data_IF_782378267314
#
_entry.id   IF_782378267314
#
_cell.length_a   1.000
_cell.length_b   1.000
_cell.length_c   1.000
_cell.angle_alpha   90.00
_cell.angle_beta   90.00
_cell.angle_gamma   90.00
#
_symmetry.space_group_name_H-M   'P 1'
#
loop_
_entity.id
_entity.type
_entity.pdbx_description
1 polymer ?
#
# COMPACT_ATOMS: atom_id res chain seq x y z
N UNK A 1 -10.94 -5.04 -5.41
CA UNK A 1 -9.48 -5.69 -5.74
C UNK A 1 -8.61 -4.94 -6.50
N UNK A 2 -9.39 -4.37 -7.90
CA UNK A 2 -8.39 -4.10 -8.95
C UNK A 2 -8.03 -2.52 -8.45
N UNK A 3 -8.45 -1.61 -7.83
CA UNK A 3 -8.43 -0.71 -7.22
C UNK A 3 -7.40 -0.47 -6.09
N UNK A 4 -7.71 -1.11 -5.42
CA UNK A 4 -7.19 -1.29 -3.92
C UNK A 4 -5.48 -1.56 -4.28
N UNK A 5 -5.19 -2.34 -5.03
CA UNK A 5 -3.94 -3.44 -5.68
C UNK A 5 -2.83 -1.86 -6.88
N UNK A 6 -3.98 -1.13 -7.45
CA UNK A 6 -3.66 -0.11 -7.72
C UNK A 6 -2.92 1.19 -7.11
N UNK A 7 -3.47 1.07 -6.24
CA UNK A 7 -3.06 2.14 -5.16
C UNK A 7 -1.64 1.67 -4.41
N UNK A 8 -2.12 0.70 -3.84
CA UNK A 8 -1.14 -0.25 -2.86
C UNK A 8 0.40 -0.15 -4.01
N UNK A 9 0.33 -1.01 -5.43
CA UNK A 9 1.16 -0.05 -6.23
C UNK A 9 2.13 1.01 -6.20
N UNK A 10 1.02 1.82 -6.44
CA UNK A 10 1.52 3.56 -6.16
C UNK A 10 2.15 3.79 -5.14
N UNK A 11 1.58 3.53 -4.25
CA UNK A 11 2.08 3.58 -2.73
C UNK A 11 3.25 2.85 -2.33
N UNK A 12 3.94 1.88 -3.33
CA UNK A 12 5.27 1.04 -2.50
C UNK A 12 6.22 1.27 -3.43
N UNK A 13 6.14 1.60 -4.51
CA UNK A 13 6.55 2.11 -5.29
C UNK A 13 7.56 3.02 -5.75
N UNK A 14 9.01 2.65 -5.61
CA UNK A 14 10.12 3.80 -5.66
C UNK A 14 10.13 4.54 -6.64
N UNK A 15 9.76 4.63 -7.38
CA UNK A 15 9.41 5.36 -9.19
C UNK A 15 7.97 5.94 -9.15
N UNK A 16 7.17 5.93 -8.18
CA UNK A 16 5.73 6.76 -7.98
C UNK A 16 6.30 8.75 -8.16
N UNK A 17 5.25 8.89 -8.83
CA UNK A 17 5.71 10.41 -8.59
C UNK A 17 5.14 11.03 -7.24
N UNK A 18 3.92 10.29 -7.17
CA UNK A 18 3.60 10.32 -5.40
C UNK A 18 4.41 10.52 -4.14
N UNK A 19 4.98 8.93 -4.32
CA UNK A 19 6.45 9.06 -3.70
C UNK A 19 7.84 9.52 -3.46
N UNK A 20 8.03 10.13 -4.71
CA UNK A 20 9.28 11.21 -4.88
C UNK A 20 8.64 12.32 -4.42
N UNK A 21 7.58 12.85 -4.50
CA UNK A 21 6.91 14.18 -4.05
C UNK A 21 6.89 14.22 -2.48
N UNK A 22 6.52 13.15 -1.88
CA UNK A 22 6.07 12.76 -0.48
C UNK A 22 7.25 12.26 0.28
N UNK A 23 8.57 12.14 0.25
CA UNK A 23 9.57 11.84 0.50
C UNK A 23 10.19 13.61 0.81
N UNK A 24 10.04 13.49 -0.03
CA UNK A 24 10.98 15.54 -0.33
C UNK A 24 10.46 16.50 0.58
N UNK A 25 8.55 16.36 0.49
CA UNK A 25 7.85 17.25 1.39
C UNK A 25 8.36 16.83 3.13
N UNK A 26 8.92 15.62 3.30
CA UNK A 26 9.19 14.98 4.37
C UNK A 26 10.24 15.25 4.74
N UNK A 27 11.62 16.13 3.63
CA UNK A 27 12.90 16.22 3.66
C UNK A 27 13.58 14.93 4.64
N UNK A 28 13.17 13.71 3.65
CA UNK A 28 14.14 12.28 4.27
C UNK A 28 14.42 11.83 2.64
N UNK A 29 15.81 11.03 2.97
CA UNK A 29 15.49 10.00 1.52
C UNK A 29 14.41 9.40 1.48
N UNK A 30 14.70 9.05 -0.10
CA UNK A 30 13.92 8.87 -1.15
C UNK A 30 13.72 7.39 -0.52
N UNK A 31 14.42 6.45 -0.92
CA UNK A 31 14.46 4.65 -0.73
C UNK A 31 14.08 4.74 0.79
N UNK A 32 14.35 5.32 2.07
CA UNK A 32 14.76 5.73 3.39
C UNK A 32 12.96 5.42 3.76
N UNK A 33 12.21 6.48 2.61
CA UNK A 33 11.02 6.76 2.69
C UNK A 33 9.86 5.77 2.13
N UNK A 34 10.26 5.25 1.58
CA UNK A 34 9.64 3.88 0.30
C UNK A 34 9.66 2.66 1.35
N UNK A 35 11.29 2.38 2.41
CA UNK A 35 11.33 1.13 2.92
C UNK A 35 10.83 1.60 4.61
N UNK A 36 10.62 2.04 4.79
CA UNK A 36 9.63 2.63 6.29
C UNK A 36 8.22 2.07 5.91
N UNK A 37 7.78 2.59 4.81
CA UNK A 37 6.18 2.41 4.40
C UNK A 37 5.92 1.00 4.05
N UNK A 38 6.98 0.98 3.53
CA UNK A 38 6.39 -0.69 2.74
C UNK A 38 5.47 -1.45 3.96
N UNK A 39 6.28 -1.82 5.35
CA UNK A 39 6.09 -2.35 6.58
C UNK A 39 4.36 -2.36 6.77
N UNK A 40 4.09 -1.01 6.81
CA UNK A 40 2.46 -0.60 6.90
C UNK A 40 1.85 -1.14 5.84
N UNK A 41 2.26 -0.94 4.53
CA UNK A 41 1.68 -1.00 3.16
C UNK A 41 1.16 -2.77 3.57
N UNK A 42 2.34 -3.21 3.73
CA UNK A 42 1.73 -5.50 3.25
C UNK A 42 0.81 -5.30 4.49
N UNK A 43 1.11 -5.18 5.84
CA UNK A 43 0.10 -5.24 6.57
C UNK A 43 -1.39 -4.79 6.30
N UNK A 44 -1.41 -3.12 5.95
CA UNK A 44 -2.77 -3.06 5.08
C UNK A 44 -2.87 -4.29 4.41
N UNK A 45 -2.21 -4.14 3.24
CA UNK A 45 -2.41 -5.00 2.37
C UNK A 45 -2.84 -6.74 2.32
N UNK A 46 -2.02 -7.45 3.56
CA UNK A 46 -2.67 -8.27 4.20
C UNK A 46 -4.57 -8.24 5.00
N UNK A 47 -4.49 -7.18 6.01
CA UNK A 47 -5.63 -7.06 6.44
C UNK A 47 -6.78 -6.53 5.17
N UNK A 48 -6.89 -6.30 3.92
CA UNK A 48 -7.53 -5.97 2.93
C UNK A 48 -7.89 -7.24 2.37
N UNK A 49 -6.45 -8.21 2.14
CA UNK A 49 -7.23 -9.63 1.20
C UNK A 49 -7.90 -10.64 2.22
N UNK A 50 -7.90 -10.83 3.90
CA UNK A 50 -8.75 -10.88 4.85
C UNK A 50 -9.70 -10.71 4.73
N UNK A 51 -9.94 -9.20 5.20
CA UNK A 51 -11.00 -8.84 4.63
C UNK A 51 -12.14 -9.18 3.32
N UNK A 52 -11.39 -9.33 2.51
CA UNK A 52 -11.77 -9.41 0.86
C UNK A 52 -12.44 -10.90 1.21
N UNK A 53 -11.66 -12.34 1.18
CA UNK A 53 -11.92 -13.07 1.85
C UNK A 53 -13.16 -13.95 2.41
N UNK A 54 -13.31 -13.01 4.10
CA UNK A 54 -14.09 -13.20 5.10
C UNK A 54 -15.09 -12.49 4.36
N UNK A 55 -15.52 -11.12 3.99
CA UNK A 55 -17.09 -11.00 3.06
C UNK A 55 -17.48 -12.29 2.12
N UNK A 56 -16.63 -12.16 1.21
CA UNK A 56 -17.29 -13.28 0.08
C UNK A 56 -17.51 -14.73 0.78
N UNK A 57 -17.13 -15.11 2.20
CA UNK A 57 -17.61 -16.82 2.54
C UNK A 57 -18.69 -16.12 3.62
N UNK A 58 -18.75 -15.05 4.15
CA UNK A 58 -20.11 -14.19 4.69
C UNK A 58 -21.15 -14.74 3.61
N UNK A 59 -21.01 -13.53 2.53
CA UNK A 59 -22.01 -13.62 1.68
C UNK A 59 -22.56 -14.72 0.64
N UNK A 60 -22.02 -15.61 1.14
CA UNK A 60 -22.10 -16.94 0.37
C UNK A 60 -22.60 -18.10 1.07
N UNK A 61 -22.34 -17.43 2.16
CA UNK A 61 -23.26 -18.87 3.23
C UNK A 61 -24.59 -17.90 3.50
#
# INVERSE_FOLDING_TARGET
AVLGGGVFGDHCSPISDTSIIASLAAECDHLDHVRTQLPYAVAAGLLAVIGYLAAGLATTL
#
